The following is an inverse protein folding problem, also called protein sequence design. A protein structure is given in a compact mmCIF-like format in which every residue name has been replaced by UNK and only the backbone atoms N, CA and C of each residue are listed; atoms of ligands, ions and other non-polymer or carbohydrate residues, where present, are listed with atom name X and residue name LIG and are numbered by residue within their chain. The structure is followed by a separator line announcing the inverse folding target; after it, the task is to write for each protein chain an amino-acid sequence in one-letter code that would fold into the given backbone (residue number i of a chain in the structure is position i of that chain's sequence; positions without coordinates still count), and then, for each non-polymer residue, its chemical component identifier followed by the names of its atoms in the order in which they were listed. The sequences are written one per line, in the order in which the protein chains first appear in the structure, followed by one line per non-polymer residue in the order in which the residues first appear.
data_IF_508242474376
#
_entry.id   IF_508242474376
#
_cell.length_a   1.000
_cell.length_b   1.000
_cell.length_c   1.000
_cell.angle_alpha   90.00
_cell.angle_beta   90.00
_cell.angle_gamma   90.00
#
_symmetry.space_group_name_H-M   'P 1'
#
loop_
_entity.id
_entity.type
_entity.pdbx_description
1 polymer ?
#
# COMPACT_ATOMS: atom_id res chain seq x y z
N UNK A 1 -41.70 2.85 19.83
CA UNK A 1 -42.20 4.07 19.87
C UNK A 1 -41.20 4.84 19.18
N UNK A 2 -42.11 5.23 18.30
CA UNK A 2 -41.63 6.00 17.71
C UNK A 2 -40.08 6.34 16.83
N UNK A 3 -40.11 6.17 15.44
CA UNK A 3 -40.43 6.29 14.24
C UNK A 3 -40.39 8.24 14.08
N UNK A 4 -39.76 8.80 13.28
CA UNK A 4 -39.92 9.92 12.90
C UNK A 4 -38.71 10.27 11.99
N UNK A 5 -39.52 9.97 10.78
CA UNK A 5 -39.53 10.69 9.41
C UNK A 5 -39.13 11.60 9.23
N UNK A 6 -38.52 12.14 8.25
CA UNK A 6 -38.84 13.51 7.43
C UNK A 6 -37.43 13.41 6.28
N UNK A 7 -38.89 13.04 5.02
CA UNK A 7 -38.05 12.91 4.25
C UNK A 7 -38.09 14.65 3.24
N UNK A 8 -36.91 15.18 2.94
CA UNK A 8 -36.95 16.37 2.43
C UNK A 8 -36.66 16.14 0.95
N UNK A 9 -37.17 16.19 -0.26
CA UNK A 9 -36.78 16.64 -1.31
C UNK A 9 -36.26 17.71 -1.70
N UNK A 10 -35.66 18.34 -2.61
CA UNK A 10 -34.95 19.17 -3.07
C UNK A 10 -34.79 19.47 -4.48
N UNK A 11 -35.37 18.98 -5.79
CA UNK A 11 -35.35 19.03 -6.98
C UNK A 11 -34.88 20.35 -7.14
N UNK A 12 -33.79 21.10 -7.70
CA UNK A 12 -33.75 21.64 -8.54
C UNK A 12 -33.07 21.58 -10.27
N UNK A 13 -33.59 22.48 -10.96
CA UNK A 13 -33.40 22.15 -11.67
C UNK A 13 -32.59 23.00 -12.69
N UNK A 14 -31.80 22.23 -14.26
CA UNK A 14 -31.07 22.73 -15.23
C UNK A 14 -31.93 23.88 -15.52
N UNK A 15 -30.70 24.73 -15.94
CA UNK A 15 -30.99 25.54 -17.35
C UNK A 15 -30.17 24.79 -18.61
N UNK A 16 -30.81 24.73 -19.37
CA UNK A 16 -29.93 24.19 -21.11
C UNK A 16 -30.37 25.53 -21.49
N UNK A 17 -28.89 26.01 -21.90
CA UNK A 17 -28.31 26.93 -22.91
C UNK A 17 -27.48 26.39 -24.27
N UNK A 18 -28.58 26.24 -25.33
CA UNK A 18 -28.02 25.92 -26.60
C UNK A 18 -27.59 27.30 -27.20
N UNK A 19 -26.51 27.23 -28.08
CA UNK A 19 -26.03 28.62 -28.92
C UNK A 19 -25.73 27.67 -30.27
N UNK A 20 -26.85 28.05 -31.43
CA UNK A 20 -26.40 27.69 -32.49
C UNK A 20 -25.64 29.37 -33.13
N UNK A 21 -24.68 28.68 -33.81
CA UNK A 21 -24.35 30.00 -34.53
C UNK A 21 -24.25 29.21 -35.99
N UNK A 22 -24.27 29.64 -37.32
CA UNK A 22 -23.87 28.88 -38.39
C UNK A 22 -23.06 30.19 -39.18
N UNK A 23 -22.84 29.56 -40.06
CA UNK A 23 -22.23 30.29 -41.50
C UNK A 23 -21.06 30.84 -41.87
N UNK A 24 -20.22 29.91 -42.26
CA UNK A 24 -19.79 29.74 -43.93
C UNK A 24 -18.95 30.72 -44.74
N UNK A 25 -18.01 30.04 -45.41
CA UNK A 25 -17.51 30.25 -46.46
C UNK A 25 -15.47 30.78 -47.05
N UNK A 26 -15.09 30.24 -47.65
CA UNK A 26 -14.20 30.53 -48.70
C UNK A 26 -12.74 31.09 -48.24
N UNK A 27 -12.14 29.73 -48.91
CA UNK A 27 -10.77 30.48 -49.43
C UNK A 27 -9.45 30.39 -48.88
N UNK A 28 -8.32 29.41 -49.57
CA UNK A 28 -7.52 29.59 -49.61
C UNK A 28 -6.31 28.84 -48.13
N UNK A 29 -5.64 27.81 -49.07
CA UNK A 29 -4.10 27.62 -48.78
C UNK A 29 -3.36 28.32 -47.49
N UNK A 30 -3.32 27.40 -46.68
CA UNK A 30 -1.42 27.41 -46.46
C UNK A 30 -0.86 26.17 -45.95
N UNK A 31 0.06 25.51 -45.88
CA UNK A 31 0.68 25.01 -45.19
C UNK A 31 0.81 24.85 -43.71
N UNK A 32 0.27 24.44 -42.58
CA UNK A 32 0.92 24.26 -41.26
C UNK A 32 0.14 23.58 -40.39
N UNK A 33 1.17 22.46 -39.90
CA UNK A 33 0.79 21.36 -38.77
C UNK A 33 0.13 22.23 -37.72
N UNK A 34 -1.13 21.56 -36.76
CA UNK A 34 -1.30 21.46 -35.56
C UNK A 34 -0.98 20.59 -35.41
N UNK A 35 -0.44 19.67 -34.76
CA UNK A 35 -0.38 18.86 -33.86
C UNK A 35 -1.29 19.41 -32.56
N UNK A 36 -2.25 18.52 -32.44
CA UNK A 36 -3.14 18.20 -31.81
C UNK A 36 -2.24 17.34 -30.62
N UNK A 37 -1.82 18.63 -29.65
CA UNK A 37 -1.22 18.47 -28.09
C UNK A 37 -2.71 17.67 -27.32
N UNK A 38 -2.99 16.47 -27.33
CA UNK A 38 -3.53 15.60 -26.13
C UNK A 38 -2.71 15.68 -25.10
N UNK A 39 -2.88 16.47 -23.94
CA UNK A 39 -1.96 16.68 -22.95
C UNK A 39 -1.99 14.88 -22.47
N UNK A 40 -0.68 14.62 -22.45
CA UNK A 40 -0.33 13.66 -22.36
C UNK A 40 0.74 13.81 -21.18
N UNK A 41 0.28 13.48 -19.65
CA UNK A 41 1.15 14.00 -18.56
C UNK A 41 2.03 12.88 -19.10
N UNK A 42 3.44 13.01 -19.28
CA UNK A 42 4.69 12.66 -19.29
C UNK A 42 4.81 12.44 -17.32
N UNK A 43 4.65 11.49 -17.21
CA UNK A 43 5.49 10.98 -15.58
C UNK A 43 6.44 10.41 -15.98
N UNK A 44 7.69 11.64 -15.47
CA UNK A 44 9.67 11.26 -15.30
C UNK A 44 9.60 9.30 -14.65
N UNK A 45 10.08 8.74 -15.68
CA UNK A 45 10.27 7.24 -14.93
C UNK A 45 10.49 7.13 -13.27
N UNK A 46 11.25 8.58 -12.93
CA UNK A 46 11.43 8.69 -11.29
C UNK A 46 9.95 9.10 -10.45
N UNK A 47 8.75 9.01 -11.25
CA UNK A 47 7.74 9.38 -10.49
C UNK A 47 7.40 10.52 -10.45
N UNK A 48 7.80 11.16 -10.54
CA UNK A 48 7.95 12.88 -10.40
C UNK A 48 6.31 13.54 -11.30
N UNK A 49 5.91 14.64 -11.03
CA UNK A 49 4.74 15.16 -12.28
C UNK A 49 5.53 16.08 -12.65
N UNK A 50 5.03 17.02 -13.87
CA UNK A 50 5.68 18.26 -14.55
C UNK A 50 6.33 19.03 -13.45
N UNK A 51 6.01 19.19 -12.36
CA UNK A 51 6.89 20.00 -11.40
C UNK A 51 7.74 19.31 -10.11
N UNK A 52 7.97 18.31 -10.68
CA UNK A 52 8.99 17.87 -9.89
C UNK A 52 8.50 17.08 -8.64
N UNK A 53 7.10 17.15 -7.94
CA UNK A 53 6.28 16.41 -7.20
C UNK A 53 5.96 15.24 -7.37
N UNK A 54 6.18 14.25 -6.14
CA UNK A 54 5.89 13.10 -6.16
C UNK A 54 3.85 12.96 -6.76
N UNK A 55 3.64 11.85 -7.58
CA UNK A 55 2.71 11.86 -7.74
C UNK A 55 1.13 11.39 -6.84
N UNK A 56 0.06 11.59 -6.53
CA UNK A 56 -0.84 10.84 -5.97
C UNK A 56 -0.81 9.78 -5.30
N UNK A 57 -0.39 8.64 -6.42
CA UNK A 57 -0.31 7.27 -6.48
C UNK A 57 1.47 7.17 -5.49
N UNK A 58 2.27 7.54 -5.67
CA UNK A 58 3.47 7.47 -5.26
C UNK A 58 3.47 8.09 -3.84
N UNK A 59 3.01 8.82 -3.48
CA UNK A 59 2.80 9.85 -2.29
C UNK A 59 1.92 8.22 -1.41
N UNK A 60 0.74 7.94 -1.98
CA UNK A 60 -0.03 7.00 -1.39
C UNK A 60 0.73 5.29 -1.08
N UNK A 61 1.45 5.47 -2.49
CA UNK A 61 2.32 4.18 -1.62
C UNK A 61 3.79 3.83 -0.86
N UNK A 62 3.91 5.47 -0.71
CA UNK A 62 4.79 5.78 0.41
C UNK A 62 4.35 5.96 2.05
N UNK A 63 3.34 6.13 1.91
CA UNK A 63 2.37 6.40 3.08
C UNK A 63 2.23 4.87 3.68
N UNK A 64 1.87 4.07 2.72
CA UNK A 64 1.98 2.29 2.74
C UNK A 64 2.76 2.00 3.33
N UNK A 65 4.40 2.28 3.24
CA UNK A 65 5.37 1.74 3.36
C UNK A 65 6.09 2.26 4.60
N UNK A 66 5.59 3.63 4.88
CA UNK A 66 6.06 4.00 6.66
C UNK A 66 5.34 2.59 7.50
N UNK A 67 4.41 1.83 7.37
CA UNK A 67 3.70 0.76 8.00
C UNK A 67 4.95 -0.38 7.52
N UNK A 68 5.71 -0.63 8.53
CA UNK A 68 6.37 -2.37 8.11
C UNK A 68 6.00 -2.75 8.97
N UNK A 69 5.20 -3.06 10.37
CA UNK A 69 4.76 -4.35 11.10
C UNK A 69 3.92 -4.89 10.53
N UNK A 70 3.60 -6.01 10.87
CA UNK A 70 2.51 -7.05 10.49
C UNK A 70 1.93 -7.47 11.96
N UNK A 71 0.59 -7.90 12.74
CA UNK A 71 0.44 -8.33 13.83
C UNK A 71 -0.05 -9.62 13.49
N UNK A 72 -0.23 -10.80 14.10
CA UNK A 72 -0.81 -11.89 14.24
C UNK A 72 -1.71 -11.44 15.23
N UNK A 73 -2.58 -13.29 15.05
CA UNK A 73 -3.33 -13.45 16.23
C UNK A 73 -2.36 -14.66 17.31
N UNK A 74 -3.04 -15.27 17.92
CA UNK A 74 -2.45 -15.53 19.08
C UNK A 74 -2.04 -17.29 18.43
N UNK A 75 -1.12 -17.90 18.03
CA UNK A 75 -0.29 -18.46 18.01
C UNK A 75 -1.01 -19.02 16.21
N UNK A 76 -0.43 -17.99 15.97
CA UNK A 76 -0.77 -18.02 14.32
C UNK A 76 0.12 -17.30 13.43
N UNK A 77 0.57 -17.89 11.97
CA UNK A 77 1.49 -16.81 10.84
C UNK A 77 0.27 -16.02 10.23
N UNK A 78 -0.80 -16.61 10.31
CA UNK A 78 -1.45 -16.31 8.67
C UNK A 78 -2.22 -14.47 8.69
N UNK A 79 -1.87 -14.22 7.64
CA UNK A 79 -1.65 -12.77 7.07
C UNK A 79 -3.15 -12.45 7.15
N UNK A 80 -3.38 -11.34 8.02
CA UNK A 80 -4.85 -10.81 7.49
C UNK A 80 -4.78 -9.91 6.41
N UNK A 81 -6.09 -9.74 5.92
CA UNK A 81 -6.22 -9.24 4.94
C UNK A 81 -5.99 -7.71 4.55
N UNK A 82 -6.02 -6.94 5.74
CA UNK A 82 -5.83 -5.70 6.11
C UNK A 82 -4.58 -4.86 6.29
N UNK A 83 -3.26 -6.03 6.02
CA UNK A 83 -1.96 -5.75 5.34
C UNK A 83 -1.92 -6.10 3.74
N UNK A 84 -2.39 -6.73 2.97
CA UNK A 84 -2.11 -6.57 1.83
C UNK A 84 -2.14 -5.69 0.96
N UNK A 85 -2.74 -4.46 1.25
CA UNK A 85 -2.23 -3.39 0.54
C UNK A 85 -1.19 -2.51 0.89
N UNK A 86 -0.53 -2.52 2.23
CA UNK A 86 0.66 -2.25 2.57
C UNK A 86 1.77 -3.09 1.86
N UNK A 87 1.33 -4.14 2.20
CA UNK A 87 2.49 -5.46 1.29
C UNK A 87 2.65 -5.81 -0.07
N UNK A 88 1.84 -4.92 -0.70
CA UNK A 88 1.02 -5.05 -2.23
C UNK A 88 2.55 -3.37 -2.57
N UNK A 89 2.33 -2.32 -1.27
CA UNK A 89 3.28 -1.24 -1.61
C UNK A 89 4.93 -1.79 -1.44
N UNK A 90 5.20 -2.38 -0.54
CA UNK A 90 6.38 -2.63 -0.17
C UNK A 90 7.29 -3.42 -1.12
N UNK A 91 5.92 -4.79 -1.69
CA UNK A 91 6.20 -5.54 -3.07
C UNK A 91 6.51 -4.33 -4.07
N UNK A 92 5.67 -3.44 -4.65
CA UNK A 92 5.98 -2.51 -5.99
C UNK A 92 7.56 -2.11 -5.72
N UNK A 93 7.80 -1.77 -4.16
CA UNK A 93 8.62 -0.71 -3.73
C UNK A 93 10.13 -1.44 -4.27
N UNK A 94 9.78 -2.92 -3.83
CA UNK A 94 11.34 -4.04 -3.62
C UNK A 94 11.75 -4.37 -5.35
N UNK A 95 10.19 -4.77 -6.17
CA UNK A 95 10.39 -5.10 -7.34
C UNK A 95 11.30 -3.68 -8.01
N UNK A 96 10.58 -2.71 -8.14
CA UNK A 96 11.25 -1.08 -9.00
C UNK A 96 12.66 -1.15 -8.44
N UNK A 97 13.29 -1.45 -7.19
CA UNK A 97 14.59 -1.33 -6.34
C UNK A 97 15.56 -3.07 -6.31
N UNK A 98 15.68 -3.60 -7.52
CA UNK A 98 16.35 -4.86 -7.31
C UNK A 98 17.34 -5.28 -6.56
N UNK A 99 17.91 -3.90 -5.90
CA UNK A 99 19.88 -4.03 -4.95
C UNK A 99 19.32 -4.13 -3.70
N UNK A 100 17.69 -3.37 -3.28
CA UNK A 100 17.86 -3.52 -2.13
C UNK A 100 17.11 -4.72 -1.50
N UNK A 101 17.56 -4.61 -0.21
CA UNK A 101 17.33 -6.01 0.38
C UNK A 101 16.35 -5.35 2.00
N UNK A 102 15.58 -6.42 1.97
CA UNK A 102 14.86 -6.29 3.18
C UNK A 102 14.94 -7.57 4.17
N UNK A 103 15.35 -7.52 5.57
CA UNK A 103 14.85 -8.13 6.68
C UNK A 103 13.92 -8.56 7.18
N UNK A 104 13.39 -9.84 7.51
CA UNK A 104 12.08 -9.82 7.90
C UNK A 104 12.46 -10.33 9.38
N UNK A 105 11.71 -9.59 10.13
CA UNK A 105 12.32 -10.11 11.25
C UNK A 105 10.58 -10.39 12.26
N UNK A 106 10.83 -11.97 12.44
CA UNK A 106 9.60 -12.31 12.97
C UNK A 106 9.76 -12.59 14.78
N UNK A 107 8.60 -12.18 15.29
CA UNK A 107 8.37 -12.17 17.02
C UNK A 107 7.17 -12.92 17.50
N UNK A 108 7.24 -13.27 18.64
CA UNK A 108 6.38 -14.06 19.40
C UNK A 108 5.80 -13.14 20.44
N UNK A 109 4.87 -13.50 21.27
CA UNK A 109 4.70 -13.32 22.88
C UNK A 109 5.32 -14.44 23.68
N UNK A 110 5.39 -14.11 24.89
CA UNK A 110 6.25 -14.58 25.87
C UNK A 110 5.83 -16.21 26.23
N UNK A 111 4.46 -16.69 25.95
CA UNK A 111 3.71 -17.73 26.39
C UNK A 111 4.08 -18.84 25.56
N UNK A 112 4.66 -19.57 25.93
CA UNK A 112 4.80 -20.68 25.47
C UNK A 112 6.38 -21.46 25.57
N UNK A 113 7.33 -22.03 24.98
CA UNK A 113 8.64 -21.90 25.17
C UNK A 113 9.65 -21.30 24.08
N UNK A 114 10.81 -20.72 24.61
CA UNK A 114 11.96 -20.05 23.37
C UNK A 114 11.61 -20.71 22.16
N UNK A 115 12.08 -22.02 22.37
CA UNK A 115 12.42 -23.14 21.01
C UNK A 115 10.80 -22.93 20.23
N UNK A 116 10.28 -23.30 21.05
CA UNK A 116 8.53 -22.82 20.25
C UNK A 116 8.26 -21.56 19.51
N UNK A 117 8.27 -20.33 20.09
CA UNK A 117 8.27 -18.78 20.18
C UNK A 117 9.39 -18.52 18.84
N UNK A 118 10.67 -18.98 18.95
CA UNK A 118 11.57 -18.69 17.85
C UNK A 118 10.58 -19.63 15.95
N UNK A 119 10.31 -20.79 16.25
CA UNK A 119 9.82 -21.65 15.06
C UNK A 119 8.45 -20.79 15.25
N UNK A 120 7.58 -20.06 15.92
CA UNK A 120 6.61 -19.52 15.40
C UNK A 120 6.93 -17.80 14.94
N UNK A 121 7.78 -16.94 15.59
CA UNK A 121 8.21 -16.03 14.67
C UNK A 121 8.93 -16.35 13.35
N UNK A 122 9.88 -17.62 13.25
CA UNK A 122 10.50 -17.65 11.82
C UNK A 122 8.82 -18.28 10.81
N UNK A 123 7.64 -18.76 11.22
CA UNK A 123 7.17 -19.04 10.46
C UNK A 123 5.91 -18.24 10.46
N UNK A 124 6.07 -17.05 11.08
CA UNK A 124 5.76 -15.47 10.68
C UNK A 124 5.83 -14.40 9.42
N UNK A 125 7.39 -14.32 9.95
CA UNK A 125 8.90 -13.70 8.63
C UNK A 125 8.15 -14.70 7.47
N UNK A 126 8.90 -16.53 7.50
CA UNK A 126 8.49 -17.17 6.26
C UNK A 126 7.10 -16.52 5.08
N UNK A 127 6.08 -16.65 5.89
CA UNK A 127 4.25 -15.99 5.39
C UNK A 127 4.79 -14.82 4.82
N UNK A 128 5.43 -13.49 5.51
CA UNK A 128 5.12 -12.31 5.16
C UNK A 128 6.64 -12.33 3.77
N UNK A 129 7.76 -13.51 3.60
CA UNK A 129 8.21 -13.37 2.37
C UNK A 129 7.74 -13.93 1.21
N UNK A 130 6.74 -14.87 1.77
CA UNK A 130 6.58 -15.95 0.69
C UNK A 130 5.29 -15.00 -0.01
N UNK A 131 4.42 -14.35 0.66
CA UNK A 131 3.78 -13.60 0.45
C UNK A 131 4.38 -12.10 -0.96
N UNK A 132 5.08 -11.51 -0.38
CA UNK A 132 6.51 -10.88 -1.03
C UNK A 132 6.75 -11.40 -2.18
N UNK A 133 7.22 -12.89 -2.62
CA UNK A 133 7.47 -13.19 -3.40
C UNK A 133 6.18 -13.35 -4.67
N UNK A 134 5.07 -14.10 -4.13
CA UNK A 134 3.84 -14.04 -4.75
C UNK A 134 3.86 -12.62 -5.67
N UNK A 135 4.35 -11.54 -5.11
CA UNK A 135 3.71 -10.18 -5.89
C UNK A 135 4.90 -9.82 -6.67
N UNK A 136 6.50 -11.08 -7.25
CA UNK A 136 7.44 -10.38 -7.85
C UNK A 136 8.47 -9.95 -7.35
N UNK A 137 8.86 -9.88 -5.88
CA UNK A 137 9.95 -9.74 -5.26
C UNK A 137 10.65 -10.86 -5.02
N UNK A 138 11.90 -10.83 -5.67
CA UNK A 138 13.13 -11.70 -5.46
C UNK A 138 13.61 -12.68 -4.14
N UNK A 139 13.80 -13.83 -4.30
CA UNK A 139 13.82 -14.28 -2.89
C UNK A 139 15.87 -13.77 -2.44
N UNK A 140 16.50 -13.50 -3.10
CA UNK A 140 17.45 -12.71 -3.00
C UNK A 140 17.66 -11.09 -2.65
N UNK A 141 16.35 -10.96 -2.54
CA UNK A 141 15.88 -9.66 -1.71
C UNK A 141 15.51 -9.55 -0.04
N UNK A 142 15.42 -10.86 -0.25
CA UNK A 142 14.36 -11.20 1.39
C UNK A 142 15.54 -11.92 2.13
N UNK A 143 15.38 -11.46 3.34
CA UNK A 143 16.30 -12.54 4.54
C UNK A 143 15.23 -12.22 6.05
N UNK A 144 15.16 -13.63 6.46
CA UNK A 144 14.31 -14.42 7.27
C UNK A 144 15.05 -14.07 8.85
N UNK A 145 14.53 -13.65 9.70
CA UNK A 145 15.30 -13.89 11.32
C UNK A 145 14.09 -13.77 12.13
N UNK A 146 14.15 -14.77 12.56
CA UNK A 146 13.26 -14.86 14.36
C UNK A 146 14.12 -14.78 15.25
N UNK A 147 13.35 -13.65 16.60
CA UNK A 147 14.19 -13.59 17.49
C UNK A 147 12.80 -13.99 18.79
N UNK A 148 12.22 -15.01 18.08
CA UNK A 148 11.36 -15.33 19.11
C UNK A 148 10.47 -14.37 19.75
N UNK A 149 10.49 -14.70 21.54
CA UNK A 149 9.98 -13.76 22.59
C UNK A 149 11.42 -12.92 22.84
N UNK A 150 12.49 -13.04 22.45
CA UNK A 150 13.70 -12.15 22.78
C UNK A 150 13.88 -10.77 23.00
N UNK A 151 13.19 -10.29 21.87
CA UNK A 151 12.82 -8.88 21.38
C UNK A 151 11.48 -8.61 21.55
N UNK A 152 10.78 -7.99 22.53
CA UNK A 152 9.19 -7.41 22.73
C UNK A 152 9.84 -5.99 22.52
N UNK A 153 8.48 -5.99 21.55
CA UNK A 153 8.42 -4.75 21.44
C UNK A 153 7.33 -3.94 23.11
N UNK A 154 6.54 -4.20 23.65
CA UNK A 154 6.00 -4.17 24.84
C UNK A 154 6.28 -5.15 26.11
N UNK A 155 6.84 -4.61 26.68
CA UNK A 155 6.97 -5.19 28.13
C UNK A 155 5.51 -5.44 28.95
N UNK A 156 5.65 -6.58 29.46
CA UNK A 156 3.87 -6.79 30.04
C UNK A 156 3.27 -7.90 30.09
N UNK A 157 2.38 -8.78 30.80
CA UNK A 157 2.05 -9.63 30.74
C UNK A 157 0.32 -9.76 30.26
N UNK A 158 -0.08 -8.64 29.86
CA UNK A 158 -1.41 -8.18 29.37
C UNK A 158 -1.38 -8.52 27.99
N UNK A 159 -2.90 -8.92 27.24
CA UNK A 159 -2.92 -9.22 25.94
C UNK A 159 -2.99 -8.50 25.25
N UNK A 160 -2.54 -7.17 25.47
CA UNK A 160 -2.37 -5.41 25.04
C UNK A 160 -1.03 -5.95 24.40
N UNK A 161 -0.13 -6.20 25.34
CA UNK A 161 1.52 -6.52 25.66
C UNK A 161 1.38 -7.14 24.33
N UNK A 162 1.04 -8.52 24.61
CA UNK A 162 1.32 -9.96 23.79
C UNK A 162 0.91 -9.76 22.45
N UNK A 163 -0.52 -8.81 22.07
CA UNK A 163 -0.62 -8.35 20.93
C UNK A 163 -0.17 -7.88 20.11
N UNK A 164 0.78 -6.80 20.58
CA UNK A 164 1.95 -5.95 20.41
C UNK A 164 3.31 -6.81 19.89
N UNK A 165 3.22 -8.03 21.21
CA UNK A 165 4.54 -8.72 20.13
C UNK A 165 4.57 -9.51 19.06
N UNK A 166 3.33 -9.86 19.02
CA UNK A 166 3.17 -11.44 17.97
C UNK A 166 3.42 -10.17 16.41
N UNK A 167 4.50 -10.25 15.98
CA UNK A 167 4.41 -9.15 14.73
C UNK A 167 5.40 -10.08 13.64
N UNK A 168 6.03 -9.57 12.70
CA UNK A 168 7.01 -9.25 11.62
C UNK A 168 6.63 -7.77 11.49
N UNK A 169 8.26 -7.60 11.26
CA UNK A 169 8.79 -6.25 10.82
C UNK A 169 9.95 -6.36 9.50
N UNK A 170 9.50 -5.71 8.47
CA UNK A 170 10.07 -5.20 7.17
C UNK A 170 11.34 -4.27 7.87
N UNK A 171 12.56 -4.76 8.02
CA UNK A 171 13.60 -3.53 7.74
C UNK A 171 14.68 -4.04 7.08
N UNK A 172 14.53 -2.59 5.98
CA UNK A 172 15.59 -1.92 5.31
C UNK A 172 16.86 -1.62 5.35
#
# INVERSE_FOLDING_TARGET
MQLNKVLKSLLIALPVLAVTACSSSDDAANSGSQTNQSAVSTVDSNGLNAQGQLTEQELKEQALRENQTIYFAFDNATIASDYEAMLAAHAAYLVKNPSLRVTIEGHADERGTPEYNIALGERRAQAVAKYLEALGVQARQLSIVSYGEEKPLVLGQSEEAYAKNRRAVLVY
#
